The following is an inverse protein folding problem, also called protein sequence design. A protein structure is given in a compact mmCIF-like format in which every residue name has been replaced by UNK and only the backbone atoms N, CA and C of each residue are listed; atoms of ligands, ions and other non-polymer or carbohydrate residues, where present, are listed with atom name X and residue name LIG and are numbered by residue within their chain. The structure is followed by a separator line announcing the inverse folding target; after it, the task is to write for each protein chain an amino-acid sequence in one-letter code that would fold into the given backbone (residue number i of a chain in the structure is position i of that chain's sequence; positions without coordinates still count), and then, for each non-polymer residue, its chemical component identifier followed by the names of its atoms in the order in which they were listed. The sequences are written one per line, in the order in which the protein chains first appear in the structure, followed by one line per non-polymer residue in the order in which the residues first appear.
data_IF_251968285371
#
_entry.id   IF_251968285371
#
_cell.length_a   1.000
_cell.length_b   1.000
_cell.length_c   1.000
_cell.angle_alpha   90.00
_cell.angle_beta   90.00
_cell.angle_gamma   90.00
#
_symmetry.space_group_name_H-M   'P 1'
#
loop_
_entity.id
_entity.type
_entity.pdbx_description
1 polymer ?
#
# COMPACT_ATOMS: atom_id res chain seq x y z
N UNK A 1 9.67 7.52 -14.04
CA UNK A 1 9.42 7.99 -13.41
C UNK A 1 8.92 7.29 -11.91
N UNK A 2 9.44 7.54 -10.94
CA UNK A 2 9.07 6.86 -9.60
C UNK A 2 8.82 7.52 -8.17
N UNK A 3 7.32 7.26 -7.69
CA UNK A 3 7.36 8.14 -6.30
C UNK A 3 6.75 6.95 -5.22
N UNK A 4 7.07 6.99 -4.22
CA UNK A 4 7.23 6.35 -3.12
C UNK A 4 6.55 7.27 -2.21
N UNK A 5 5.44 6.34 -1.42
CA UNK A 5 4.44 7.24 -0.05
C UNK A 5 4.22 6.00 0.93
N UNK A 6 4.25 6.70 2.28
CA UNK A 6 4.01 6.45 3.61
C UNK A 6 2.61 6.43 4.00
N UNK A 7 1.53 6.19 3.99
CA UNK A 7 0.59 6.49 4.55
C UNK A 7 -0.09 5.68 5.23
N UNK A 8 -0.27 6.33 6.97
CA UNK A 8 -0.29 6.14 8.57
C UNK A 8 -1.98 5.15 8.15
N UNK A 9 -2.00 4.42 8.93
CA UNK A 9 -3.26 4.04 9.06
C UNK A 9 -3.91 3.89 10.56
N UNK A 10 -5.32 3.22 10.95
CA UNK A 10 -5.80 3.22 12.01
C UNK A 10 -5.15 2.03 12.85
N UNK A 11 -4.33 1.13 12.35
CA UNK A 11 -4.09 0.21 12.76
C UNK A 11 -2.56 0.34 13.77
N UNK A 12 -2.37 0.56 14.60
CA UNK A 12 -1.21 0.70 15.48
C UNK A 12 0.21 0.02 14.91
N UNK A 13 1.09 0.52 14.70
CA UNK A 13 2.65 0.01 14.15
C UNK A 13 2.07 -0.44 13.23
N UNK A 14 1.31 -0.21 12.30
CA UNK A 14 1.00 -0.11 10.74
C UNK A 14 1.38 0.83 9.67
N UNK A 15 1.77 1.43 8.79
CA UNK A 15 2.01 2.07 7.48
C UNK A 15 1.77 1.15 6.03
N UNK A 16 0.72 1.99 5.28
CA UNK A 16 1.10 1.38 4.26
C UNK A 16 1.84 2.34 2.94
N UNK A 17 2.65 1.32 2.28
CA UNK A 17 4.27 1.65 1.66
C UNK A 17 3.13 1.65 -0.01
N UNK A 18 3.07 2.59 -0.62
CA UNK A 18 2.30 2.45 -2.09
C UNK A 18 3.85 3.44 -3.23
N UNK A 19 4.52 2.71 -3.72
CA UNK A 19 5.33 3.07 -5.21
C UNK A 19 4.38 3.10 -6.17
N UNK A 20 4.52 4.13 -7.41
CA UNK A 20 3.82 4.56 -8.49
C UNK A 20 4.86 4.50 -9.13
N UNK A 21 5.04 4.00 -10.49
CA UNK A 21 6.09 3.90 -11.50
C UNK A 21 4.88 4.76 -13.01
N UNK A 22 5.66 5.23 -13.51
CA UNK A 22 5.62 5.90 -15.19
C UNK A 22 6.42 4.69 -15.40
N UNK A 23 5.37 3.56 -16.64
CA UNK A 23 6.33 3.05 -17.43
C UNK A 23 6.35 3.80 -18.98
N UNK A 24 7.58 3.05 -19.98
CA UNK A 24 7.70 3.56 -21.05
C UNK A 24 6.33 3.46 -22.11
N UNK A 25 5.08 2.71 -21.89
CA UNK A 25 3.88 3.38 -22.68
C UNK A 25 3.40 4.83 -21.83
N UNK A 26 4.04 5.10 -21.34
CA UNK A 26 3.06 6.32 -20.55
C UNK A 26 2.12 5.98 -19.65
N UNK A 27 1.88 4.63 -19.47
CA UNK A 27 1.06 4.41 -18.44
C UNK A 27 1.52 4.29 -16.75
N UNK A 28 0.87 3.69 -16.44
CA UNK A 28 1.13 3.96 -14.31
C UNK A 28 1.33 2.96 -14.03
N UNK A 29 1.80 2.01 -13.22
CA UNK A 29 1.96 1.14 -12.60
C UNK A 29 1.96 1.29 -10.81
N UNK A 30 1.58 0.13 -10.08
CA UNK A 30 1.64 0.34 -8.68
C UNK A 30 2.09 -1.17 -7.71
N UNK A 31 2.88 -0.58 -6.79
CA UNK A 31 2.88 -1.70 -6.35
C UNK A 31 2.44 -1.25 -4.44
N UNK A 32 1.89 -2.24 -3.87
CA UNK A 32 1.64 -1.71 -2.44
C UNK A 32 2.63 -2.68 -1.02
N UNK A 33 2.66 -2.19 -0.41
CA UNK A 33 3.15 -2.98 1.00
C UNK A 33 2.47 -2.54 2.27
N UNK A 34 2.47 -3.24 3.27
CA UNK A 34 2.07 -3.09 4.70
C UNK A 34 3.21 -3.43 5.20
N UNK A 35 3.84 -1.85 6.12
CA UNK A 35 5.12 -1.90 6.86
C UNK A 35 4.08 -2.20 8.72
N UNK A 36 4.97 -2.83 9.10
CA UNK A 36 4.12 -3.30 10.71
C UNK A 36 5.19 -3.71 11.45
N UNK A 37 5.13 -2.56 12.45
CA UNK A 37 6.61 -2.55 13.29
C UNK A 37 6.10 -2.50 14.84
N UNK A 38 6.87 -3.06 15.62
CA UNK A 38 6.55 -3.20 17.23
C UNK A 38 7.70 -2.57 17.85
N UNK A 39 8.09 -2.53 18.82
CA UNK A 39 9.07 -1.78 19.85
C UNK A 39 10.21 -3.04 19.27
N UNK A 40 10.72 -4.18 18.98
CA UNK A 40 11.82 -5.04 18.59
C UNK A 40 11.98 -5.37 17.40
N UNK A 41 10.92 -5.21 16.25
CA UNK A 41 10.78 -5.68 15.01
C UNK A 41 10.08 -4.68 14.45
N UNK A 42 10.51 -4.70 13.07
CA UNK A 42 9.85 -4.43 11.20
C UNK A 42 9.89 -5.29 10.27
N UNK A 43 8.57 -6.07 10.37
CA UNK A 43 8.23 -6.67 8.75
C UNK A 43 7.23 -5.84 7.62
N UNK A 44 7.33 -6.17 6.28
CA UNK A 44 7.04 -5.75 5.51
C UNK A 44 5.60 -7.05 4.83
N UNK A 45 4.82 -6.93 4.59
CA UNK A 45 3.78 -7.86 3.95
C UNK A 45 3.77 -7.61 2.62
N UNK A 46 4.40 -7.86 1.57
CA UNK A 46 4.24 -7.06 -0.24
C UNK A 46 2.72 -7.78 -0.25
N UNK A 47 2.21 -6.92 -1.06
CA UNK A 47 1.00 -7.25 -1.63
C UNK A 47 1.19 -7.56 -3.14
N UNK A 48 -0.03 -8.90 -3.50
CA UNK A 48 -0.13 -8.81 -4.66
C UNK A 48 0.51 -8.18 -5.89
N UNK A 49 1.21 -8.23 -7.08
CA UNK A 49 1.13 -7.26 -7.67
C UNK A 49 0.34 -7.25 -8.97
N UNK A 50 -0.54 -5.85 -9.17
CA UNK A 50 -1.80 -6.05 -10.14
C UNK A 50 -0.86 -6.21 -11.31
N UNK A 51 -1.94 -6.70 -12.52
CA UNK A 51 -1.88 -6.87 -13.76
C UNK A 51 -2.04 -5.32 -14.54
N UNK A 52 -3.16 -4.77 -13.73
CA UNK A 52 -3.57 -3.22 -14.33
C UNK A 52 -2.29 -2.34 -14.46
N UNK A 53 -2.61 -1.37 -15.41
CA UNK A 53 -2.09 -0.20 -15.70
C UNK A 53 -3.25 0.79 -15.50
N UNK A 54 -2.91 1.88 -15.38
CA UNK A 54 -3.33 3.27 -14.89
C UNK A 54 -2.91 4.38 -16.39
N UNK A 55 -4.33 5.04 -16.32
CA UNK A 55 -4.27 6.76 -17.11
C UNK A 55 -3.11 7.49 -16.65
N UNK A 56 -3.55 7.66 -15.24
CA UNK A 56 -2.67 8.78 -14.50
C UNK A 56 -2.01 8.04 -13.13
N UNK A 57 -1.09 8.92 -12.32
CA UNK A 57 -0.55 8.43 -11.34
C UNK A 57 -1.77 8.57 -9.88
N UNK A 58 -2.22 9.13 -9.81
CA UNK A 58 -3.41 9.08 -9.04
C UNK A 58 -4.44 8.08 -8.89
N UNK A 59 -4.66 7.55 -10.09
CA UNK A 59 -5.55 6.45 -10.44
C UNK A 59 -4.53 4.95 -10.11
N UNK A 60 -3.66 5.18 -9.99
CA UNK A 60 -2.34 3.81 -10.16
C UNK A 60 -2.12 4.20 -8.39
N UNK A 61 -1.94 4.86 -7.43
CA UNK A 61 -1.86 5.31 -6.28
C UNK A 61 -3.09 5.10 -5.13
N UNK A 62 -4.20 5.54 -5.88
CA UNK A 62 -5.49 5.06 -5.26
C UNK A 62 -6.05 3.52 -5.31
N UNK A 63 -5.62 2.90 -6.32
CA UNK A 63 -5.96 1.53 -6.59
C UNK A 63 -5.06 0.61 -5.14
N UNK A 64 -3.43 1.04 -5.22
CA UNK A 64 -2.38 0.58 -4.32
C UNK A 64 -2.95 0.50 -2.72
N UNK A 65 -3.74 2.02 -2.67
CA UNK A 65 -4.02 2.28 -1.46
C UNK A 65 -5.63 1.13 -0.86
N UNK A 66 -6.38 1.39 -2.04
CA UNK A 66 -7.62 0.44 -1.84
C UNK A 66 -7.21 -0.75 -1.70
N UNK A 67 -6.32 -1.62 -2.48
CA UNK A 67 -6.02 -3.03 -2.04
C UNK A 67 -5.06 -2.88 -0.22
N UNK A 68 -4.54 -2.33 -0.21
CA UNK A 68 -3.91 -2.25 1.16
C UNK A 68 -4.40 -2.34 2.25
N UNK A 69 -5.94 -1.47 2.15
CA UNK A 69 -7.05 -1.06 2.90
C UNK A 69 -7.93 -2.37 3.12
N UNK A 70 -7.88 -2.82 1.93
CA UNK A 70 -8.97 -4.11 2.46
C UNK A 70 -7.82 -5.22 2.77
N UNK A 71 -6.49 -5.26 2.54
CA UNK A 71 -6.00 -6.37 3.40
C UNK A 71 -5.71 -5.96 4.80
N UNK A 72 -5.66 -5.12 5.06
CA UNK A 72 -5.35 -4.26 6.36
C UNK A 72 -6.86 -5.39 6.90
N UNK A 73 -7.99 -4.64 6.69
CA UNK A 73 -9.28 -4.93 7.30
C UNK A 73 -9.73 -6.45 7.01
N UNK A 74 -9.00 -7.37 6.45
CA UNK A 74 -8.96 -8.72 6.63
C UNK A 74 -7.89 -9.16 7.45
N UNK A 75 -7.22 -9.07 7.86
CA UNK A 75 -5.79 -9.46 8.47
C UNK A 75 -5.36 -9.00 9.58
N UNK A 76 -5.72 -7.66 9.99
CA UNK A 76 -5.66 -6.95 11.34
C UNK A 76 -6.77 -7.42 12.15
N UNK A 77 -6.65 -7.72 13.12
CA UNK A 77 -7.47 -7.11 14.26
C UNK A 77 -8.86 -6.32 14.02
N UNK A 78 -10.12 -6.63 14.12
CA UNK A 78 -10.31 -5.46 14.31
C UNK A 78 -10.45 -4.99 16.05
N UNK A 79 -9.66 -3.96 15.78
CA UNK A 79 -9.80 -3.17 17.38
C UNK A 79 -10.98 -2.60 17.19
N UNK A 80 -11.38 -2.97 17.88
CA UNK A 80 -12.60 -1.98 18.86
C UNK A 80 -11.67 -1.39 20.05
N UNK A 81 -11.34 0.10 19.73
CA UNK A 81 -10.46 0.45 20.58
C UNK A 81 -11.01 0.32 22.23
N UNK A 82 -9.93 -0.27 22.79
CA UNK A 82 -10.59 -0.65 24.32
C UNK A 82 -10.18 0.10 25.11
#
# INVERSE_FOLDING_TARGET
MIHREKVPTAWQGCEISVVTERLGDGRWAVVAGISQTTLEHTRTVDLPVPSETFATEEEAKAYGLLQAERWLEKNMPNTEAA
#
